data_IF_560187527604
#
_entry.id   IF_560187527604
#
_cell.length_a   1.000
_cell.length_b   1.000
_cell.length_c   1.000
_cell.angle_alpha   90.00
_cell.angle_beta   90.00
_cell.angle_gamma   90.00
#
_symmetry.space_group_name_H-M   'P 1'
#
loop_
_entity.id
_entity.type
_entity.pdbx_description
1 polymer ?
#
# COMPACT_ATOMS: atom_id res chain seq x y z
N UNK A 1 -0.03 2.67 -24.70
CA UNK A 1 0.07 2.56 -23.25
C UNK A 1 -1.38 2.13 -23.11
N UNK A 2 -1.74 0.95 -22.63
CA UNK A 2 -3.37 1.28 -21.60
C UNK A 2 -3.13 1.78 -20.62
N UNK A 3 -4.00 2.91 -20.15
CA UNK A 3 -4.06 3.45 -18.64
C UNK A 3 -4.34 2.38 -18.26
N UNK A 4 -4.10 2.04 -17.18
CA UNK A 4 -4.65 1.26 -16.15
C UNK A 4 -5.92 1.54 -15.57
N UNK A 5 -7.30 1.06 -15.62
CA UNK A 5 -8.45 1.70 -15.64
C UNK A 5 -8.18 1.25 -13.81
N UNK A 6 -7.93 2.37 -13.03
CA UNK A 6 -7.86 2.67 -11.95
C UNK A 6 -9.44 2.66 -11.59
N UNK A 7 -10.38 1.80 -10.83
CA UNK A 7 -11.59 1.56 -10.21
C UNK A 7 -11.76 2.79 -9.30
N UNK A 8 -12.85 3.53 -9.57
CA UNK A 8 -12.98 4.28 -9.06
C UNK A 8 -13.01 4.66 -7.47
N UNK A 9 -12.48 5.90 -6.96
CA UNK A 9 -11.96 6.01 -6.00
C UNK A 9 -13.11 5.38 -4.93
N UNK A 10 -14.53 5.88 -5.44
CA UNK A 10 -15.92 5.39 -4.32
C UNK A 10 -15.67 3.74 -3.92
N UNK A 11 -15.10 2.30 -5.38
CA UNK A 11 -14.74 1.01 -4.29
C UNK A 11 -13.82 1.00 -3.50
N UNK A 12 -12.89 1.88 -3.38
CA UNK A 12 -11.77 2.06 -1.91
C UNK A 12 -12.46 2.28 -0.84
N UNK A 13 -13.20 3.26 -1.08
CA UNK A 13 -13.97 3.98 0.68
C UNK A 13 -14.89 3.19 1.30
N UNK A 14 -15.49 1.70 0.29
CA UNK A 14 -16.39 0.59 0.71
C UNK A 14 -15.13 -0.23 1.25
N UNK A 15 -14.22 -0.55 1.30
CA UNK A 15 -13.28 -1.90 1.74
C UNK A 15 -12.66 -1.52 3.21
N UNK A 16 -12.67 -1.88 4.05
CA UNK A 16 -11.94 -1.72 5.16
C UNK A 16 -10.68 -1.56 5.51
N UNK A 17 -10.19 -0.69 5.42
CA UNK A 17 -8.43 -0.16 5.73
C UNK A 17 -7.60 -1.65 5.77
N UNK A 18 -8.36 -1.93 7.13
CA UNK A 18 -7.45 -3.53 7.39
C UNK A 18 -7.47 -4.82 6.90
N UNK A 19 -8.49 -4.87 5.93
CA UNK A 19 -8.95 -5.74 4.52
C UNK A 19 -8.14 -5.68 3.51
N UNK A 20 -8.15 -4.13 3.20
CA UNK A 20 -7.29 -4.20 2.14
C UNK A 20 -5.36 -4.55 2.17
N UNK A 21 -5.02 -3.71 3.43
CA UNK A 21 -3.67 -4.09 3.71
C UNK A 21 -3.43 -5.70 3.85
N UNK A 22 -4.20 -6.45 5.05
CA UNK A 22 -4.37 -7.86 4.76
C UNK A 22 -4.31 -8.50 3.47
N UNK A 23 -4.65 -8.48 2.36
CA UNK A 23 -4.61 -8.83 1.52
C UNK A 23 -3.47 -8.48 0.19
N UNK A 24 -2.99 -6.90 0.36
CA UNK A 24 -1.87 -6.59 0.06
C UNK A 24 -0.42 -7.43 0.72
N UNK A 25 -0.58 -7.41 1.74
CA UNK A 25 0.63 -8.42 2.59
C UNK A 25 0.89 -10.03 1.82
N UNK A 26 0.10 -10.56 1.72
CA UNK A 26 -0.27 -11.61 0.91
C UNK A 26 0.52 -11.75 -0.60
N UNK A 27 1.02 -10.92 -0.85
CA UNK A 27 1.03 -11.07 -2.48
C UNK A 27 2.94 -10.91 -2.51
N UNK A 28 3.19 -11.87 -3.46
CA UNK A 28 4.87 -11.97 -3.79
C UNK A 28 5.20 -10.79 -3.99
N UNK A 29 6.45 -10.25 -3.23
CA UNK A 29 7.30 -9.43 -3.83
C UNK A 29 6.79 -7.81 -2.69
N UNK A 30 5.66 -7.95 -2.12
CA UNK A 30 5.46 -6.96 -0.95
C UNK A 30 6.34 -7.15 0.25
N UNK A 31 6.27 -6.10 0.90
CA UNK A 31 6.96 -6.25 2.39
C UNK A 31 6.11 -5.40 3.02
N UNK A 32 5.96 -5.71 4.05
CA UNK A 32 5.02 -4.45 5.08
C UNK A 32 5.81 -4.09 5.86
N UNK A 33 5.85 -3.03 6.21
CA UNK A 33 6.54 -2.53 7.73
C UNK A 33 5.36 -1.13 8.46
N UNK A 34 5.04 -1.43 9.47
CA UNK A 34 4.11 -0.86 10.35
C UNK A 34 4.88 0.31 10.91
N UNK A 35 4.51 1.63 10.79
CA UNK A 35 4.86 2.66 11.45
C UNK A 35 4.01 3.51 12.46
N UNK A 36 4.86 3.72 13.96
CA UNK A 36 4.06 4.82 14.78
C UNK A 36 3.70 6.21 14.33
N UNK A 37 2.65 6.50 15.12
CA UNK A 37 2.83 8.33 14.90
C UNK A 37 3.55 8.67 14.96
N UNK A 38 4.29 9.95 14.58
CA UNK A 38 5.57 10.75 15.08
C UNK A 38 6.74 10.14 14.52
N UNK A 39 7.02 8.55 14.35
CA UNK A 39 8.22 8.01 14.17
C UNK A 39 8.38 8.31 12.63
N UNK A 40 9.89 8.42 12.27
CA UNK A 40 10.64 8.20 10.97
C UNK A 40 11.51 6.88 11.20
N UNK A 41 10.89 6.24 9.70
CA UNK A 41 11.47 5.08 9.13
C UNK A 41 11.98 5.14 7.60
N UNK A 42 13.64 4.42 7.79
CA UNK A 42 14.16 5.12 6.23
C UNK A 42 14.44 3.56 5.98
N UNK A 43 13.88 3.58 4.62
CA UNK A 43 14.01 2.31 3.64
C UNK A 43 15.00 2.02 2.56
N UNK A 44 15.93 1.29 2.34
CA UNK A 44 17.00 1.41 1.08
C UNK A 44 16.62 0.15 0.03
N UNK A 45 16.09 0.82 -1.02
CA UNK A 45 15.91 -0.38 -1.82
C UNK A 45 16.76 -0.41 -3.20
N UNK A 46 17.12 -1.81 -3.81
CA UNK A 46 17.99 -1.52 -5.23
C UNK A 46 17.01 -1.51 -5.77
N UNK A 47 16.37 -0.84 -6.76
CA UNK A 47 15.43 -1.08 -7.69
C UNK A 47 14.13 -0.36 -7.78
N UNK A 48 13.40 -0.15 -8.91
CA UNK A 48 12.04 0.71 -8.60
C UNK A 48 11.07 0.08 -7.47
N UNK A 49 10.68 0.79 -7.24
CA UNK A 49 9.88 0.41 -6.02
C UNK A 49 8.77 1.25 -6.31
N UNK A 50 7.47 0.58 -5.91
CA UNK A 50 6.04 1.87 -5.43
C UNK A 50 5.77 1.87 -3.75
N UNK A 51 6.04 2.61 -3.08
CA UNK A 51 5.77 3.00 -1.94
C UNK A 51 4.28 3.07 -1.68
N UNK A 52 3.19 2.36 -0.76
CA UNK A 52 1.84 3.06 -0.79
C UNK A 52 1.84 3.25 1.21
N UNK A 53 1.58 4.27 1.02
CA UNK A 53 1.25 4.78 2.84
C UNK A 53 -0.11 4.57 2.88
N UNK A 54 -0.45 4.13 4.03
CA UNK A 54 -1.98 3.39 4.45
C UNK A 54 -2.21 4.22 6.05
N UNK A 55 -2.98 4.82 6.03
CA UNK A 55 -3.04 5.38 7.53
C UNK A 55 -4.54 5.81 7.60
N UNK A 56 -4.58 5.38 8.73
CA UNK A 56 -6.63 5.27 9.63
C UNK A 56 -6.98 6.86 9.92
#
# INVERSE_FOLDING_TARGET
MKDIDVCGNDMLNEVPTHVLVEELRKRSGVETTDVDPYDDKVFEVNGPAIVLVVID
#
